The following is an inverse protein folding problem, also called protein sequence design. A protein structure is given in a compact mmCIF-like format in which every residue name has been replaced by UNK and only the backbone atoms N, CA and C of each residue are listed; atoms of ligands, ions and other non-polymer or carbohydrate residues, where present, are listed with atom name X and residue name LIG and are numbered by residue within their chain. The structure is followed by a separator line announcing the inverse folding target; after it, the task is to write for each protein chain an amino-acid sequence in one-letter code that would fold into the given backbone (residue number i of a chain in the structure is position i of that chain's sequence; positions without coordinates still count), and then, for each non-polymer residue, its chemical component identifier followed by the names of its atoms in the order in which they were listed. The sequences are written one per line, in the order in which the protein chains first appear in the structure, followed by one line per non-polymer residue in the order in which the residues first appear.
data_IF_361263015265
#
_entry.id   IF_361263015265
#
_cell.length_a   1.000
_cell.length_b   1.000
_cell.length_c   1.000
_cell.angle_alpha   90.00
_cell.angle_beta   90.00
_cell.angle_gamma   90.00
#
_symmetry.space_group_name_H-M   'P 1'
#
loop_
_entity.id
_entity.type
_entity.pdbx_description
1 polymer ?
#
# COMPACT_ATOMS: atom_id res chain seq x y z
N UNK A 1 -9.98 1.10 -24.23
CA UNK A 1 -9.05 1.20 -23.18
C UNK A 1 -8.92 2.69 -22.57
N UNK A 2 -10.39 3.02 -22.15
CA UNK A 2 -10.00 4.66 -21.67
C UNK A 2 -8.98 4.23 -20.45
N UNK A 3 -7.89 5.49 -20.71
CA UNK A 3 -6.80 5.45 -19.45
C UNK A 3 -7.38 6.41 -18.52
N UNK A 4 -8.15 6.10 -17.80
CA UNK A 4 -8.99 6.65 -16.44
C UNK A 4 -7.89 7.27 -15.69
N UNK A 5 -7.85 8.72 -15.93
CA UNK A 5 -6.68 9.78 -15.38
C UNK A 5 -6.41 9.00 -13.71
N UNK A 6 -7.44 8.99 -13.05
CA UNK A 6 -6.98 8.35 -11.65
C UNK A 6 -5.74 6.93 -11.84
N UNK A 7 -6.07 6.79 -12.91
CA UNK A 7 -5.18 4.80 -12.74
C UNK A 7 -3.78 5.32 -12.91
N UNK A 8 -3.35 6.33 -13.70
CA UNK A 8 -1.80 6.93 -13.77
C UNK A 8 -1.44 6.71 -12.19
N UNK A 9 -1.80 6.94 -11.57
CA UNK A 9 -1.53 7.31 -10.25
C UNK A 9 -0.73 5.93 -9.56
N UNK A 10 -1.61 4.54 -9.80
CA UNK A 10 -1.48 3.56 -9.11
C UNK A 10 -0.27 3.00 -10.13
N UNK A 11 0.05 3.09 -11.55
CA UNK A 11 1.24 3.09 -12.28
C UNK A 11 2.50 3.46 -11.63
N UNK A 12 2.01 5.04 -11.22
CA UNK A 12 2.88 5.80 -10.81
C UNK A 12 3.66 5.49 -9.26
N UNK A 13 2.23 4.88 -8.13
CA UNK A 13 2.66 4.36 -7.04
C UNK A 13 4.04 3.15 -7.15
N UNK A 14 3.43 1.83 -7.77
CA UNK A 14 3.45 0.89 -8.32
C UNK A 14 5.34 0.94 -8.62
N UNK A 15 5.51 1.99 -9.76
CA UNK A 15 7.17 2.51 -10.43
C UNK A 15 7.61 2.84 -9.21
N UNK A 16 7.14 3.95 -8.70
CA UNK A 16 7.76 4.49 -7.37
C UNK A 16 8.55 3.11 -6.02
N UNK A 17 7.45 2.96 -5.92
CA UNK A 17 7.88 1.34 -5.14
C UNK A 17 9.38 0.69 -5.52
N UNK A 18 9.22 0.33 -6.52
CA UNK A 18 9.98 -1.06 -7.21
C UNK A 18 10.78 -0.04 -6.99
N UNK A 19 11.23 1.00 -7.70
CA UNK A 19 12.76 2.16 -7.39
C UNK A 19 13.15 2.21 -6.09
N UNK A 20 12.12 2.79 -5.09
CA UNK A 20 12.53 2.65 -4.10
C UNK A 20 13.32 1.86 -3.26
N UNK A 21 12.30 0.73 -3.05
CA UNK A 21 12.92 -0.62 -2.64
C UNK A 21 14.47 -1.52 -3.62
N UNK A 22 14.38 -0.75 -4.77
CA UNK A 22 15.47 -1.09 -5.55
C UNK A 22 17.04 -0.40 -4.74
N UNK A 23 16.55 0.97 -4.55
CA UNK A 23 17.31 2.24 -4.14
C UNK A 23 17.94 1.80 -2.80
N UNK A 24 16.90 1.28 -1.73
CA UNK A 24 17.10 0.60 -0.52
C UNK A 24 17.97 -0.32 -0.27
N UNK A 25 17.72 -1.54 -0.85
CA UNK A 25 18.24 -2.90 -0.82
C UNK A 25 19.48 -2.99 -1.71
N UNK A 26 19.49 -2.50 -2.60
CA UNK A 26 20.99 -2.51 -3.53
C UNK A 26 22.20 -2.36 -3.28
N UNK A 27 22.47 -1.57 -1.94
CA UNK A 27 23.58 -1.49 -0.61
C UNK A 27 23.77 -2.88 -0.25
N UNK A 28 22.85 -3.53 0.24
CA UNK A 28 23.17 -4.71 1.31
C UNK A 28 22.88 -6.26 0.71
N UNK A 29 21.84 -5.94 -0.67
CA UNK A 29 21.01 -7.42 -0.82
C UNK A 29 21.69 -7.30 -2.28
N UNK A 30 22.10 -8.42 -2.91
CA UNK A 30 21.85 -8.89 -4.28
C UNK A 30 20.87 -8.05 -5.54
N UNK A 31 21.01 -7.92 -6.61
CA UNK A 31 20.25 -7.31 -7.06
C UNK A 31 19.36 -8.60 -7.85
N UNK A 32 19.72 -9.83 -7.87
CA UNK A 32 18.87 -10.72 -8.18
C UNK A 32 17.99 -11.13 -7.28
N UNK A 33 18.69 -11.20 -5.38
CA UNK A 33 17.85 -11.57 -4.26
C UNK A 33 16.27 -10.61 -4.59
N UNK A 34 16.74 -8.95 -4.64
CA UNK A 34 15.87 -8.08 -5.05
C UNK A 34 14.76 -8.55 -5.96
N UNK A 35 15.29 -8.93 -7.10
CA UNK A 35 14.22 -9.07 -8.45
C UNK A 35 13.66 -10.20 -7.87
N UNK A 36 14.11 -11.42 -7.69
CA UNK A 36 13.53 -12.93 -7.53
C UNK A 36 12.33 -12.38 -6.55
N UNK A 37 12.23 -12.14 -5.29
CA UNK A 37 11.74 -12.27 -4.34
C UNK A 37 10.48 -11.06 -5.02
N UNK A 38 10.80 -10.00 -5.05
CA UNK A 38 9.80 -9.09 -5.68
C UNK A 38 9.08 -9.71 -6.69
N UNK A 39 9.54 -10.31 -7.84
CA UNK A 39 8.69 -11.06 -8.29
C UNK A 39 7.53 -12.12 -8.26
N UNK A 40 8.66 -12.77 -7.42
CA UNK A 40 7.82 -13.94 -7.15
C UNK A 40 6.56 -13.85 -5.80
N UNK A 41 7.06 -12.79 -5.36
CA UNK A 41 5.70 -11.95 -4.48
C UNK A 41 4.72 -11.22 -5.15
N UNK A 42 4.94 -10.61 -6.17
CA UNK A 42 4.24 -10.39 -7.06
C UNK A 42 3.16 -11.12 -8.11
N UNK A 43 3.98 -12.42 -8.37
CA UNK A 43 2.56 -13.33 -8.94
C UNK A 43 1.99 -13.91 -7.34
N UNK A 44 2.01 -14.19 -6.70
CA UNK A 44 1.63 -14.97 -5.59
C UNK A 44 0.61 -14.01 -5.05
N UNK A 45 0.67 -12.55 -4.84
CA UNK A 45 -0.28 -11.09 -4.38
C UNK A 45 -1.28 -11.52 -5.54
N UNK A 46 -0.81 -11.59 -7.28
CA UNK A 46 -1.98 -11.87 -8.01
C UNK A 46 -3.32 -13.39 -7.99
N UNK A 47 -2.21 -14.18 -7.92
CA UNK A 47 -2.86 -15.22 -7.27
C UNK A 47 -3.76 -15.50 -6.11
N UNK A 48 -3.26 -15.33 -4.92
CA UNK A 48 -3.64 -15.03 -3.68
C UNK A 48 -4.97 -14.22 -3.45
N UNK A 49 -4.69 -13.08 -4.02
CA UNK A 49 -5.74 -11.91 -4.26
C UNK A 49 -7.00 -12.43 -4.51
N UNK A 50 -6.76 -13.09 -5.34
CA UNK A 50 -7.98 -13.86 -6.66
C UNK A 50 -8.38 -14.59 -5.73
N UNK A 51 -7.87 -15.70 -5.46
CA UNK A 51 -8.36 -17.03 -4.54
C UNK A 51 -9.22 -16.80 -3.40
N UNK A 52 -8.22 -15.43 -2.80
CA UNK A 52 -9.43 -14.85 -1.54
C UNK A 52 -10.58 -13.93 -1.87
N UNK A 53 -10.56 -13.39 -2.60
CA UNK A 53 -11.79 -12.48 -3.31
C UNK A 53 -13.01 -13.82 -3.24
N UNK A 54 -12.59 -15.13 -4.01
CA UNK A 54 -13.23 -16.28 -4.65
C UNK A 54 -14.09 -17.02 -3.31
N UNK A 55 -13.03 -16.92 -2.10
CA UNK A 55 -13.20 -17.95 -0.98
C UNK A 55 -14.19 -16.63 -0.18
N UNK A 56 -13.83 -15.28 0.17
CA UNK A 56 -14.94 -13.99 0.76
C UNK A 56 -16.36 -14.24 0.15
N UNK A 57 -16.22 -14.06 -1.79
CA UNK A 57 -17.55 -14.14 -2.17
C UNK A 57 -18.53 -14.95 -2.51
N UNK A 58 -17.76 -16.64 -1.97
CA UNK A 58 -18.06 -18.05 -2.53
C UNK A 58 -18.34 -17.86 -4.10
N UNK A 59 -17.63 -17.97 -5.08
CA UNK A 59 -17.67 -17.50 -6.16
C UNK A 59 -16.74 -18.70 -6.60
N UNK A 60 -17.52 -19.35 -7.71
CA UNK A 60 -16.56 -20.78 -8.44
C UNK A 60 -14.90 -20.23 -8.54
N UNK A 61 -14.17 -21.44 -7.25
CA UNK A 61 -12.53 -21.07 -7.55
C UNK A 61 -11.90 -22.00 -8.73
N UNK A 62 -12.95 -22.13 -10.19
CA UNK A 62 -12.61 -22.42 -11.13
C UNK A 62 -12.65 -21.20 -12.22
N UNK A 63 -13.55 -20.21 -11.95
CA UNK A 63 -13.61 -19.04 -12.46
C UNK A 63 -12.29 -17.89 -12.34
N UNK A 64 -12.08 -18.16 -10.64
CA UNK A 64 -10.78 -17.48 -9.63
C UNK A 64 -9.68 -17.77 -10.74
N UNK A 65 -9.63 -19.00 -10.96
CA UNK A 65 -8.05 -19.11 -11.63
C UNK A 65 -7.83 -18.88 -13.11
N UNK A 66 -8.73 -18.33 -13.26
CA UNK A 66 -8.82 -17.59 -14.94
C UNK A 66 -7.90 -16.19 -14.75
N UNK A 67 -6.78 -16.25 -14.54
CA UNK A 67 -6.11 -14.90 -13.60
C UNK A 67 -5.83 -13.82 -15.00
N UNK A 68 -6.43 -13.91 -15.95
CA UNK A 68 -6.53 -13.19 -16.91
C UNK A 68 -8.04 -12.40 -17.66
N UNK A 69 -8.80 -13.16 -16.78
CA UNK A 69 -10.12 -12.25 -16.27
C UNK A 69 -10.17 -10.92 -15.41
N UNK A 70 -8.72 -10.92 -14.65
CA UNK A 70 -9.05 -10.23 -14.03
C UNK A 70 -9.23 -8.28 -13.88
N UNK A 71 -9.38 -8.00 -15.35
CA UNK A 71 -10.02 -6.64 -15.67
C UNK A 71 -11.23 -7.03 -15.42
N UNK A 72 -11.90 -7.82 -14.81
CA UNK A 72 -13.45 -7.44 -15.08
C UNK A 72 -14.13 -7.42 -13.69
N UNK A 73 -13.11 -7.16 -12.66
CA UNK A 73 -13.14 -6.92 -11.12
C UNK A 73 -12.84 -8.13 -10.48
N UNK A 74 -13.18 -8.36 -9.10
CA UNK A 74 -13.10 -9.00 -8.11
C UNK A 74 -11.58 -9.56 -7.49
N UNK A 75 -10.82 -8.65 -6.68
CA UNK A 75 -9.56 -8.94 -6.59
C UNK A 75 -9.30 -8.05 -4.98
N UNK A 76 -9.15 -9.65 -3.96
CA UNK A 76 -9.04 -9.23 -2.55
C UNK A 76 -7.34 -8.04 -2.56
N UNK A 77 -7.54 -7.14 -1.52
CA UNK A 77 -6.20 -6.70 -1.20
C UNK A 77 -5.61 -7.28 -0.05
N UNK A 78 -6.32 -7.78 0.81
CA UNK A 78 -5.72 -8.57 2.03
C UNK A 78 -5.13 -10.15 1.19
N UNK A 79 -5.88 -10.69 0.55
CA UNK A 79 -5.25 -11.97 0.21
C UNK A 79 -4.05 -11.54 -0.37
N UNK A 80 -3.66 -10.04 -1.36
CA UNK A 80 -2.55 -10.34 -2.32
C UNK A 80 -1.64 -9.95 -1.02
N UNK A 81 -1.74 -8.67 0.01
CA UNK A 81 -1.11 -8.64 0.76
C UNK A 81 -0.38 -10.40 1.59
N UNK A 82 -1.61 -10.81 1.96
CA UNK A 82 -1.09 -12.06 2.89
C UNK A 82 -0.05 -13.08 1.60
N UNK A 83 -0.38 -13.30 0.62
CA UNK A 83 0.21 -14.10 -0.11
C UNK A 83 1.38 -13.26 -0.31
N UNK A 84 1.59 -12.43 -0.78
CA UNK A 84 2.87 -11.31 -1.12
C UNK A 84 3.93 -11.66 0.17
N UNK A 85 3.22 -11.49 1.55
CA UNK A 85 3.98 -11.62 2.97
C UNK A 85 4.60 -13.09 2.95
N UNK A 86 3.62 -13.63 2.99
CA UNK A 86 4.20 -15.28 3.34
C UNK A 86 5.33 -15.64 2.10
N UNK A 87 5.16 -15.49 0.63
CA UNK A 87 6.42 -15.55 -0.04
C UNK A 87 7.58 -15.30 -0.18
N UNK A 88 7.61 -14.06 0.43
CA UNK A 88 8.25 -13.32 0.71
C UNK A 88 9.20 -13.72 2.07
N UNK A 89 8.43 -14.17 2.85
CA UNK A 89 9.44 -14.66 4.43
C UNK A 89 9.76 -16.28 4.12
N UNK A 90 9.26 -16.98 3.15
CA UNK A 90 9.38 -18.14 3.23
C UNK A 90 10.63 -18.11 2.10
N UNK A 91 10.91 -17.21 0.88
CA UNK A 91 11.78 -17.12 0.33
C UNK A 91 13.22 -16.22 1.09
N UNK A 92 12.65 -15.39 2.05
CA UNK A 92 13.70 -14.63 2.79
C UNK A 92 14.74 -16.04 4.07
N UNK A 93 13.88 -17.04 4.04
CA UNK A 93 14.23 -18.09 5.26
C UNK A 93 15.19 -19.01 4.29
N UNK A 94 14.28 -19.27 3.19
CA UNK A 94 15.51 -20.13 2.51
C UNK A 94 16.68 -19.78 1.72
N UNK A 95 16.91 -18.46 1.80
CA UNK A 95 17.82 -17.83 1.20
C UNK A 95 18.73 -17.12 2.16
N UNK A 96 17.97 -17.20 3.87
CA UNK A 96 18.55 -16.79 4.88
C UNK A 96 19.39 -15.24 4.90
N UNK A 97 18.47 -14.69 4.57
CA UNK A 97 18.19 -12.87 4.27
C UNK A 97 17.86 -12.16 5.13
N UNK A 98 18.73 -11.25 5.49
CA UNK A 98 18.45 -10.22 6.67
C UNK A 98 17.08 -9.77 6.59
N UNK A 99 15.73 -10.69 6.80
CA UNK A 99 14.26 -10.60 6.87
C UNK A 99 14.32 -8.93 7.84
N UNK A 100 14.71 -8.77 9.14
CA UNK A 100 14.16 -7.70 9.56
C UNK A 100 14.91 -6.11 9.05
N UNK A 101 15.78 -6.52 7.70
CA UNK A 101 16.27 -5.05 7.52
C UNK A 101 16.05 -5.17 6.38
N UNK A 102 15.57 -5.90 5.25
CA UNK A 102 14.89 -5.65 3.99
C UNK A 102 13.38 -5.24 4.83
N UNK A 103 12.30 -5.37 5.29
CA UNK A 103 11.18 -4.97 5.71
C UNK A 103 11.23 -3.14 6.06
N UNK A 104 12.16 -3.31 6.96
CA UNK A 104 12.34 -2.08 7.49
C UNK A 104 13.13 -0.98 6.26
N UNK A 105 13.52 -1.47 5.43
CA UNK A 105 13.73 -0.73 4.37
C UNK A 105 12.47 -0.81 3.13
N UNK A 106 11.51 -1.83 3.00
CA UNK A 106 10.99 -1.58 2.04
C UNK A 106 9.70 -0.29 2.89
N UNK A 107 9.43 -0.56 4.14
CA UNK A 107 8.52 0.39 4.82
C UNK A 107 8.73 1.46 4.47
N UNK A 108 9.67 2.47 4.41
CA UNK A 108 9.20 3.93 3.91
C UNK A 108 9.11 4.25 2.23
N UNK A 109 9.42 2.98 1.77
CA UNK A 109 9.28 2.93 0.37
C UNK A 109 7.48 2.35 -0.01
N UNK A 110 7.04 1.40 0.65
CA UNK A 110 5.78 1.49 1.36
C UNK A 110 5.16 2.68 1.08
N UNK A 111 5.23 3.66 2.27
CA UNK A 111 4.51 4.94 2.73
C UNK A 111 4.53 5.76 1.11
N UNK A 112 5.72 5.59 0.63
CA UNK A 112 5.67 6.69 -0.62
C UNK A 112 4.75 5.91 -1.21
N UNK A 113 4.90 4.82 -1.69
CA UNK A 113 3.50 4.37 -2.71
C UNK A 113 2.50 4.31 -2.58
N UNK A 114 1.74 4.20 -1.13
CA UNK A 114 0.74 4.47 -0.54
C UNK A 114 0.38 5.73 -0.85
N UNK A 115 0.95 6.73 -0.60
CA UNK A 115 0.13 8.20 -0.65
C UNK A 115 0.10 8.63 -2.06
N UNK A 116 0.91 8.22 -3.38
CA UNK A 116 0.30 7.98 -4.70
C UNK A 116 -1.09 7.21 -5.00
N UNK A 117 -0.79 5.55 -4.44
CA UNK A 117 -2.25 5.38 -4.46
C UNK A 117 -3.64 6.05 -3.67
N UNK A 118 -3.43 6.55 -2.92
CA UNK A 118 -4.20 7.63 -2.14
C UNK A 118 -4.66 8.34 -2.76
N UNK A 119 -3.65 9.45 -3.50
CA UNK A 119 -3.56 10.52 -4.79
C UNK A 119 -4.82 9.79 -5.48
N UNK A 120 -4.74 8.48 -6.22
CA UNK A 120 -5.88 8.29 -6.78
C UNK A 120 -7.12 8.34 -6.20
N UNK A 121 -7.51 8.24 -4.98
CA UNK A 121 -8.44 7.88 -4.51
C UNK A 121 -8.81 9.14 -4.60
N UNK A 122 -8.15 9.99 -3.89
CA UNK A 122 -8.63 11.76 -4.70
C UNK A 122 -9.17 12.42 -5.11
N UNK A 123 -8.65 11.73 -6.36
CA UNK A 123 -8.74 11.84 -8.27
C UNK A 123 -9.91 11.45 -8.52
N UNK A 124 -10.34 9.88 -7.86
CA UNK A 124 -11.69 9.37 -8.56
C UNK A 124 -12.71 9.75 -7.87
N UNK A 125 -12.19 10.87 -6.64
CA UNK A 125 -13.58 10.96 -5.63
C UNK A 125 -14.07 9.79 -4.82
N UNK A 126 -13.22 8.72 -4.46
CA UNK A 126 -13.68 7.70 -3.70
C UNK A 126 -12.98 7.32 -2.24
N UNK A 127 -13.16 6.57 -1.75
CA UNK A 127 -12.92 6.41 -0.37
C UNK A 127 -13.02 7.60 0.92
N UNK A 128 -13.91 8.33 0.90
CA UNK A 128 -14.21 9.20 1.51
C UNK A 128 -14.99 8.46 3.02
N UNK A 129 -14.59 9.50 3.99
CA UNK A 129 -15.60 9.32 5.14
C UNK A 129 -16.74 9.43 5.42
N UNK A 130 -17.66 9.48 6.56
CA UNK A 130 -19.12 9.89 6.61
C UNK A 130 -19.05 11.30 6.09
N UNK A 131 -20.60 11.68 6.25
CA UNK A 131 -20.80 13.14 5.84
C UNK A 131 -20.52 13.68 7.54
N UNK A 132 -20.10 15.32 7.21
CA UNK A 132 -19.64 15.94 8.79
C UNK A 132 -19.88 17.40 8.35
N UNK A 133 -20.37 18.16 9.54
CA UNK A 133 -21.09 18.91 9.57
C UNK A 133 -20.03 20.12 10.04
N UNK A 134 -19.39 20.02 10.39
CA UNK A 134 -17.42 20.56 10.49
C UNK A 134 -17.51 21.14 8.86
N UNK A 135 -17.75 22.49 9.80
CA UNK A 135 -16.97 23.66 8.75
C UNK A 135 -15.49 23.69 8.42
N UNK A 136 -14.79 23.32 9.45
CA UNK A 136 -13.65 22.85 9.10
C UNK A 136 -13.10 21.92 7.94
N UNK A 137 -14.13 20.78 7.85
CA UNK A 137 -13.78 19.92 7.01
C UNK A 137 -14.59 20.32 5.19
N UNK A 138 -15.70 20.94 5.46
CA UNK A 138 -16.10 21.10 4.18
C UNK A 138 -15.32 22.76 3.76
N UNK A 139 -14.95 23.24 4.49
CA UNK A 139 -14.06 24.81 3.86
C UNK A 139 -12.81 24.24 3.11
N UNK A 140 -12.00 22.83 3.75
CA UNK A 140 -10.95 22.43 3.50
C UNK A 140 -11.21 21.39 2.04
N UNK A 141 -12.18 20.91 2.12
CA UNK A 141 -12.35 20.03 0.94
C UNK A 141 -12.77 21.44 -0.54
N UNK A 142 -13.53 22.27 0.05
CA UNK A 142 -14.06 23.19 -1.15
C UNK A 142 -12.90 23.94 -1.28
N UNK A 143 -11.62 24.15 -0.60
CA UNK A 143 -10.39 25.05 -0.94
C UNK A 143 -9.86 24.12 -1.90
N UNK A 144 -9.51 22.76 -1.85
CA UNK A 144 -9.09 21.64 -2.87
C UNK A 144 -10.01 21.09 -3.84
N UNK A 145 -10.96 21.68 -4.30
CA UNK A 145 -11.70 21.31 -5.34
C UNK A 145 -11.79 19.69 -4.94
N UNK A 146 -12.38 19.36 -4.04
CA UNK A 146 -12.79 17.99 -3.46
C UNK A 146 -14.35 17.69 -4.49
N UNK A 147 -14.25 16.58 -5.13
CA UNK A 147 -15.68 16.10 -5.86
C UNK A 147 -16.86 15.70 -4.99
N UNK A 148 -16.93 15.97 -3.06
CA UNK A 148 -17.88 15.60 -2.23
C UNK A 148 -17.10 16.40 -0.78
N UNK A 149 -17.85 17.74 -1.37
CA UNK A 149 -16.75 18.32 0.06
C UNK A 149 -17.78 18.40 1.49
N UNK A 150 -18.96 17.11 1.27
CA UNK A 150 -19.76 17.23 2.40
C UNK A 150 -18.79 15.95 3.04
N UNK A 151 -17.87 14.82 3.07
CA UNK A 151 -17.33 14.11 3.16
C UNK A 151 -15.98 14.16 4.04
N UNK A 152 -15.87 13.55 4.87
CA UNK A 152 -14.58 14.13 5.45
C UNK A 152 -13.56 13.19 4.40
N UNK A 153 -12.19 14.28 4.04
CA UNK A 153 -11.56 13.86 3.35
C UNK A 153 -10.71 12.59 3.63
N UNK A 154 -10.52 11.53 4.07
CA UNK A 154 -9.85 10.64 4.62
C UNK A 154 -8.77 10.52 3.67
N UNK A 155 -8.62 10.21 2.27
CA UNK A 155 -7.34 10.17 1.60
C UNK A 155 -6.60 11.44 1.62
N UNK A 156 -6.88 12.49 2.11
CA UNK A 156 -5.76 13.68 2.41
C UNK A 156 -5.17 13.41 3.73
N UNK A 157 -5.40 12.95 4.94
CA UNK A 157 -5.15 12.40 6.00
C UNK A 157 -4.30 11.44 6.00
N UNK A 158 -4.95 10.26 5.08
CA UNK A 158 -3.82 8.81 4.62
C UNK A 158 -2.25 9.66 3.96
N UNK A 159 -2.43 10.33 3.01
CA UNK A 159 -1.60 10.78 2.39
C UNK A 159 -0.47 11.91 3.03
N UNK A 160 -1.24 13.02 4.16
CA UNK A 160 -0.08 13.50 4.92
C UNK A 160 0.06 12.17 6.02
N UNK A 161 -0.41 11.67 6.34
CA UNK A 161 -0.05 10.46 7.70
C UNK A 161 1.21 9.77 6.57
N UNK A 162 1.53 9.27 5.55
CA UNK A 162 2.35 8.61 4.76
C UNK A 162 3.46 9.03 4.55
N UNK A 163 3.07 10.45 4.16
CA UNK A 163 4.50 11.51 3.82
C UNK A 163 4.83 11.54 5.02
N UNK A 164 4.28 11.73 6.32
CA UNK A 164 5.45 11.78 7.51
C UNK A 164 5.92 10.58 7.93
N UNK A 165 5.50 9.52 7.44
CA UNK A 165 6.14 7.90 8.31
C UNK A 165 7.32 7.84 6.99
N UNK A 166 7.55 8.37 5.70
CA UNK A 166 8.14 8.36 5.03
C UNK A 166 9.37 9.41 4.85
N UNK A 167 9.54 10.16 5.63
CA UNK A 167 10.08 11.17 6.07
C UNK A 167 10.72 10.82 7.47
N UNK A 168 9.98 10.74 8.17
CA UNK A 168 10.53 10.30 9.37
C UNK A 168 11.28 8.35 9.85
N UNK A 169 10.95 8.05 8.86
CA UNK A 169 11.14 6.98 8.80
C UNK A 169 12.27 6.04 7.71
N UNK A 170 12.42 6.83 6.90
CA UNK A 170 13.25 6.82 6.00
C UNK A 170 14.34 8.39 5.69
N UNK A 171 14.58 9.47 4.87
CA UNK A 171 15.74 10.08 4.94
C UNK A 171 16.12 11.20 6.31
N UNK A 172 15.07 10.93 7.30
CA UNK A 172 14.89 12.14 8.32
C UNK A 172 15.51 10.97 9.65
N UNK A 173 15.38 9.51 9.08
CA UNK A 173 15.69 8.71 10.04
C UNK A 173 16.29 8.81 11.66
N UNK A 174 16.01 8.71 12.76
CA UNK A 174 16.88 8.98 13.71
C UNK A 174 18.17 7.71 13.92
N UNK A 175 19.14 8.25 14.37
CA UNK A 175 20.06 6.89 14.22
C UNK A 175 20.14 5.73 15.45
N UNK A 176 19.58 6.00 16.44
CA UNK A 176 18.81 5.54 17.60
C UNK A 176 17.56 4.27 16.95
N UNK A 177 17.20 4.67 16.21
CA UNK A 177 15.86 3.88 15.27
C UNK A 177 16.76 2.47 14.29
N UNK A 178 17.13 1.76 14.89
CA UNK A 178 17.81 0.23 14.72
C UNK A 178 16.79 -0.16 13.29
N UNK A 179 17.18 -0.71 12.04
CA UNK A 179 16.49 -1.61 10.91
C UNK A 179 15.29 -1.71 11.92
N UNK A 180 15.06 -3.08 12.27
CA UNK A 180 14.08 -3.93 12.92
C UNK A 180 13.16 -2.98 13.72
N UNK A 181 13.52 -2.01 14.17
CA UNK A 181 12.33 -1.32 14.68
C UNK A 181 11.43 -0.32 13.66
N UNK A 182 12.02 -0.39 12.77
CA UNK A 182 11.07 0.62 11.77
C UNK A 182 9.91 0.20 11.25
N UNK A 183 9.54 -1.23 11.00
CA UNK A 183 8.39 -1.73 10.38
C UNK A 183 7.62 -1.77 11.36
N UNK A 184 7.90 -2.07 13.64
CA UNK A 184 7.04 -2.12 14.56
C UNK A 184 6.29 -0.65 14.44
N UNK A 185 7.26 0.33 14.61
CA UNK A 185 7.18 1.57 14.36
C UNK A 185 5.71 1.88 13.55
N UNK A 186 5.94 1.98 12.02
CA UNK A 186 4.76 1.59 11.17
C UNK A 186 3.63 1.05 11.34
N UNK A 187 3.65 -0.18 11.69
CA UNK A 187 2.58 -1.11 12.35
C UNK A 187 1.72 -0.26 13.21
N UNK A 188 2.56 -0.33 14.02
CA UNK A 188 1.56 0.59 15.92
C UNK A 188 1.30 2.04 15.45
N UNK A 189 1.96 2.68 14.64
CA UNK A 189 1.39 4.39 13.96
C UNK A 189 0.04 4.17 12.83
N UNK A 190 0.52 2.86 12.36
CA UNK A 190 -0.53 3.18 11.10
C UNK A 190 -2.09 2.55 11.86
N UNK A 191 -2.01 1.47 12.76
CA UNK A 191 -2.93 0.59 13.23
C UNK A 191 -3.88 1.84 14.06
N UNK A 192 -2.83 2.63 14.73
CA UNK A 192 -3.50 3.79 15.57
C UNK A 192 -4.35 4.46 14.75
N UNK A 193 -3.65 4.78 13.05
CA UNK A 193 -4.38 6.35 12.68
C UNK A 193 -5.77 5.24 12.13
N UNK A 194 -5.39 3.90 12.10
CA UNK A 194 -6.90 2.92 11.65
C UNK A 194 -7.77 2.71 12.41
N UNK A 195 -7.39 2.76 14.11
CA UNK A 195 -8.64 3.12 14.50
C UNK A 195 -9.28 4.10 14.68
N UNK A 196 -8.52 5.60 14.77
CA UNK A 196 -9.45 6.86 14.57
C UNK A 196 -10.16 6.72 13.16
N UNK A 197 -9.09 6.51 12.04
CA UNK A 197 -9.99 6.57 10.91
C UNK A 197 -11.12 5.77 10.92
N UNK A 198 -11.27 4.45 11.35
CA UNK A 198 -12.62 3.77 11.51
C UNK A 198 -13.76 4.21 12.28
N UNK A 199 -13.97 5.36 13.30
CA UNK A 199 -14.73 6.41 13.33
C UNK A 199 -15.29 7.50 12.82
N UNK A 200 -14.89 7.89 12.07
CA UNK A 200 -14.94 8.36 10.98
C UNK A 200 -15.31 7.76 9.60
N UNK A 201 -15.53 6.72 9.36
CA UNK A 201 -16.12 6.07 8.25
C UNK A 201 -17.42 5.49 8.31
#
# INVERSE_FOLDING_TARGET
MTLNLPNIWISVGNAVFLLAVYLYLRKNISTEHILGSSLLAMFTALISGRLFYAFLNQTSYVTAFYIFKSHAGGHSVLGAIIGAFFVFFVYSEFFKLPVGVIVSRVVPAWCLAQAFWRMNCLFAGCCFGRQSESYLFKRLSTLLGLRNPELIPLPIFEILLMAVLFLSLGPLRPAKVKDGHVFWIFIFVYLIYRLIAWQML
#
